data_IF_055544344596
#
_entry.id   IF_055544344596
#
_cell.length_a   1.000
_cell.length_b   1.000
_cell.length_c   1.000
_cell.angle_alpha   90.00
_cell.angle_beta   90.00
_cell.angle_gamma   90.00
#
_symmetry.space_group_name_H-M   'P 1'
#
loop_
_entity.id
_entity.type
_entity.pdbx_description
1 polymer ?
#
# COMPACT_ATOMS: atom_id res chain seq x y z
N UNK A 1 8.47 -20.98 -13.32
CA UNK A 1 7.83 -20.69 -12.43
C UNK A 1 6.93 -21.52 -12.21
N UNK A 2 6.90 -22.55 -11.74
CA UNK A 2 5.84 -23.26 -11.36
C UNK A 2 5.80 -23.80 -10.05
N UNK A 3 6.14 -23.22 -9.06
CA UNK A 3 5.97 -23.29 -7.37
C UNK A 3 5.25 -22.77 -7.07
N UNK A 4 4.50 -24.19 -6.63
CA UNK A 4 3.45 -23.92 -5.89
C UNK A 4 4.01 -23.14 -4.34
N UNK A 5 3.14 -21.98 -4.11
CA UNK A 5 3.46 -20.77 -3.24
C UNK A 5 2.13 -20.66 -2.23
N UNK A 6 2.03 -20.67 -1.14
CA UNK A 6 0.67 -20.24 -0.42
C UNK A 6 0.95 -18.40 -0.66
N UNK A 7 -0.18 -17.83 -1.28
CA UNK A 7 -0.17 -16.61 -1.61
C UNK A 7 -0.69 -15.72 -0.48
N UNK A 8 -0.76 -14.03 -0.55
CA UNK A 8 -1.57 -13.12 0.44
C UNK A 8 -1.17 -12.12 1.10
N UNK A 9 -1.64 -11.52 1.29
CA UNK A 9 -1.02 -9.60 1.77
C UNK A 9 -2.37 -9.61 2.67
N UNK A 10 -3.63 -9.70 2.64
CA UNK A 10 -4.47 -8.57 3.29
C UNK A 10 -5.53 -9.74 4.58
N UNK A 11 -3.96 -9.82 5.31
CA UNK A 11 -5.09 -10.63 6.62
C UNK A 11 -4.75 -9.37 7.76
N UNK A 12 -5.57 -10.05 8.70
CA UNK A 12 -4.99 -9.88 10.26
C UNK A 12 -5.19 -11.84 11.12
N UNK A 13 -4.31 -11.49 11.91
CA UNK A 13 -4.22 -12.92 12.18
C UNK A 13 -3.89 -12.37 14.10
N UNK A 14 -3.86 -13.49 15.14
CA UNK A 14 -4.02 -13.83 16.77
C UNK A 14 -2.63 -14.67 16.52
N UNK A 15 -1.93 -14.33 17.00
CA UNK A 15 -0.55 -14.90 17.38
C UNK A 15 -0.74 -16.24 17.98
N UNK A 16 -0.40 -17.29 17.65
CA UNK A 16 -0.84 -18.27 18.07
C UNK A 16 1.01 -19.26 18.89
N UNK A 17 1.88 -18.65 18.33
CA UNK A 17 3.19 -18.58 19.49
C UNK A 17 4.39 -17.95 18.80
N UNK A 18 5.30 -17.61 19.40
CA UNK A 18 6.27 -17.09 19.04
C UNK A 18 8.04 -17.63 19.08
N UNK A 19 8.63 -17.48 18.51
CA UNK A 19 10.16 -18.53 18.71
C UNK A 19 11.04 -17.58 19.63
N UNK A 20 11.91 -18.11 20.21
CA UNK A 20 12.27 -18.09 21.64
C UNK A 20 13.25 -16.73 21.85
N UNK A 21 13.62 -16.29 20.77
CA UNK A 21 13.90 -14.74 21.08
C UNK A 21 13.22 -13.75 20.92
N UNK A 22 12.04 -13.75 20.37
CA UNK A 22 11.14 -12.82 20.69
C UNK A 22 10.56 -12.44 22.13
N UNK A 23 10.71 -11.12 22.02
CA UNK A 23 10.00 -10.44 23.69
C UNK A 23 9.61 -9.90 23.15
N UNK A 24 9.08 -8.84 22.35
CA UNK A 24 8.01 -7.55 22.44
C UNK A 24 6.42 -8.06 21.41
N UNK A 25 5.94 -9.38 21.75
CA UNK A 25 4.87 -10.11 21.21
C UNK A 25 4.63 -11.41 21.72
N UNK A 26 3.55 -11.66 22.00
CA UNK A 26 3.08 -13.00 22.76
C UNK A 26 1.72 -13.76 22.15
N UNK A 27 1.62 -15.33 22.50
CA UNK A 27 0.28 -15.95 22.42
C UNK A 27 -0.99 -15.15 22.21
N UNK A 28 -1.82 -14.72 21.36
CA UNK A 28 -3.59 -13.93 21.55
C UNK A 28 -2.94 -12.50 21.39
N UNK A 29 -1.57 -12.32 21.01
CA UNK A 29 -1.86 -10.59 20.38
C UNK A 29 -2.32 -10.73 18.92
N UNK A 30 -3.13 -9.67 18.67
CA UNK A 30 -3.77 -9.35 17.23
C UNK A 30 -2.64 -8.61 16.64
N UNK A 31 -3.05 -9.00 15.24
CA UNK A 31 -1.52 -8.84 14.33
C UNK A 31 -1.95 -8.30 12.97
N UNK A 32 -1.04 -7.73 12.25
CA UNK A 32 -0.97 -7.60 10.75
C UNK A 32 0.63 -7.87 10.31
N UNK A 33 0.15 -8.99 9.58
CA UNK A 33 1.87 -9.32 8.94
C UNK A 33 1.63 -8.25 7.95
N UNK A 34 3.14 -7.38 8.07
CA UNK A 34 3.52 -6.80 6.57
C UNK A 34 4.77 -7.02 6.07
N UNK A 35 4.74 -7.27 4.61
CA UNK A 35 6.27 -7.48 4.15
C UNK A 35 6.83 -6.58 4.40
N UNK A 36 6.46 -4.93 4.00
CA UNK A 36 7.38 -4.75 4.82
C UNK A 36 8.00 -4.52 6.51
N UNK A 37 9.21 -4.81 6.53
CA UNK A 37 9.64 -5.22 8.28
C UNK A 37 10.07 -3.86 8.28
N UNK A 38 10.66 -3.83 9.64
CA UNK A 38 11.04 -2.82 10.27
C UNK A 38 11.82 -3.70 11.63
N UNK A 39 13.33 -3.96 11.11
CA UNK A 39 13.86 -4.40 12.01
C UNK A 39 14.59 -3.68 13.11
N UNK A 40 14.40 -2.03 13.61
CA UNK A 40 14.92 -1.03 14.68
C UNK A 40 16.38 -1.05 14.51
N UNK A 41 17.16 -1.99 13.84
CA UNK A 41 18.23 -1.98 14.02
C UNK A 41 19.33 -1.49 12.74
N UNK A 42 18.71 -1.79 11.80
CA UNK A 42 19.67 -0.90 10.42
C UNK A 42 19.62 0.25 9.94
N UNK A 43 20.27 0.83 9.68
CA UNK A 43 20.63 1.90 9.09
C UNK A 43 19.45 3.17 8.84
N UNK A 44 18.98 2.31 8.02
CA UNK A 44 17.68 2.54 7.48
C UNK A 44 16.37 2.82 8.49
N UNK A 45 16.51 1.94 9.12
CA UNK A 45 15.29 1.95 10.40
C UNK A 45 15.36 3.04 11.52
N UNK A 46 17.32 3.09 11.34
CA UNK A 46 17.21 3.93 12.52
C UNK A 46 17.41 5.68 12.26
N UNK A 47 17.05 6.40 11.37
CA UNK A 47 17.81 6.98 10.60
C UNK A 47 16.03 7.77 10.34
N UNK A 48 15.05 7.06 10.74
CA UNK A 48 13.83 7.95 10.39
C UNK A 48 13.40 8.52 9.50
N UNK A 49 14.26 8.63 8.37
CA UNK A 49 13.75 8.81 6.69
C UNK A 49 13.36 8.63 5.89
N UNK A 50 13.34 6.79 5.92
CA UNK A 50 12.60 5.95 4.99
C UNK A 50 11.99 5.21 6.21
N UNK A 51 11.32 4.21 5.30
CA UNK A 51 10.33 2.77 5.81
C UNK A 51 11.10 1.86 5.18
N UNK A 52 12.08 1.55 4.44
CA UNK A 52 12.57 0.45 3.65
C UNK A 52 13.87 -0.12 4.40
N UNK A 53 13.17 -0.92 5.13
CA UNK A 53 14.31 -1.72 5.96
C UNK A 53 15.60 -2.18 5.48
N UNK A 54 16.21 -2.34 5.10
CA UNK A 54 17.71 -2.94 4.51
C UNK A 54 17.87 -4.56 4.87
N UNK A 55 17.92 -4.96 6.05
CA UNK A 55 17.66 -6.31 6.42
C UNK A 55 16.98 -7.44 5.58
N UNK A 56 15.53 -6.67 4.95
CA UNK A 56 14.45 -7.37 4.17
C UNK A 56 13.99 -6.80 3.05
N UNK A 57 14.39 -5.74 2.59
CA UNK A 57 14.25 -5.02 1.22
C UNK A 57 13.97 -6.04 -0.20
N UNK A 58 14.60 -7.18 -0.04
CA UNK A 58 14.15 -8.30 -1.13
C UNK A 58 14.53 -9.44 -0.68
N UNK A 59 14.60 -9.47 1.23
CA UNK A 59 14.49 -10.92 1.51
C UNK A 59 13.10 -11.84 1.40
N UNK A 60 12.28 -10.83 1.11
CA UNK A 60 10.82 -11.21 1.23
C UNK A 60 10.53 -11.87 -0.26
N UNK A 61 11.38 -11.93 -1.05
CA UNK A 61 11.73 -12.71 -2.47
C UNK A 61 12.07 -13.41 -2.69
N UNK A 62 12.67 -14.39 -1.67
CA UNK A 62 13.82 -15.07 -1.50
C UNK A 62 12.57 -16.84 -1.59
N UNK A 63 11.57 -16.94 -1.45
CA UNK A 63 10.33 -18.02 -0.85
C UNK A 63 10.81 -18.99 0.47
N UNK A 64 11.70 -18.43 1.49
CA UNK A 64 11.77 -19.15 1.91
C UNK A 64 12.46 -18.24 3.41
N UNK A 65 12.27 -18.86 4.90
CA UNK A 65 12.70 -18.00 6.10
C UNK A 65 13.88 -17.82 6.15
N UNK A 66 13.93 -16.00 6.68
CA UNK A 66 15.09 -15.24 6.45
C UNK A 66 16.31 -15.84 7.46
N UNK A 67 15.89 -16.89 8.81
CA UNK A 67 16.85 -17.05 9.77
C UNK A 67 17.32 -18.40 9.25
N UNK A 68 16.96 -19.26 8.34
CA UNK A 68 17.70 -20.93 8.14
C UNK A 68 17.21 -20.76 6.88
N UNK A 69 17.15 -20.12 5.46
CA UNK A 69 16.67 -20.43 4.15
C UNK A 69 16.02 -21.59 4.17
N UNK A 70 14.79 -21.79 4.62
CA UNK A 70 13.75 -22.74 4.47
C UNK A 70 12.63 -22.53 4.72
N UNK A 71 11.69 -23.66 3.74
CA UNK A 71 10.13 -23.56 3.77
C UNK A 71 10.05 -23.61 5.25
N UNK A 72 8.84 -23.01 5.46
CA UNK A 72 7.95 -23.54 6.55
C UNK A 72 6.89 -24.25 6.72
N UNK A 73 5.90 -24.42 5.03
CA UNK A 73 5.28 -25.45 4.47
C UNK A 73 5.51 -26.28 4.02
N UNK A 74 5.22 -27.78 4.17
CA UNK A 74 5.34 -28.58 3.11
C UNK A 74 4.43 -29.47 2.72
N UNK A 75 3.97 -30.31 1.70
CA UNK A 75 2.95 -30.79 0.83
C UNK A 75 3.59 -32.05 0.58
N UNK A 76 3.60 -33.38 1.36
CA UNK A 76 3.98 -34.86 1.34
C UNK A 76 5.37 -34.72 1.26
N UNK A 77 5.84 -33.89 2.20
CA UNK A 77 7.45 -33.70 1.91
C UNK A 77 7.89 -32.86 1.35
N UNK A 78 7.21 -32.58 0.42
CA UNK A 78 8.36 -31.19 -0.14
C UNK A 78 7.67 -30.24 -0.33
N UNK A 79 8.69 -29.01 -0.24
CA UNK A 79 8.52 -27.56 0.48
C UNK A 79 7.77 -26.81 -0.62
N UNK A 80 7.01 -26.24 0.39
CA UNK A 80 6.77 -24.69 -0.23
C UNK A 80 6.48 -23.59 -0.12
N UNK A 81 7.23 -22.64 -1.24
CA UNK A 81 7.48 -21.09 -0.86
C UNK A 81 6.78 -20.42 -0.87
N UNK A 82 7.28 -19.64 0.42
CA UNK A 82 6.52 -18.46 1.24
C UNK A 82 6.37 -17.48 -0.19
N UNK A 83 5.79 -16.66 -0.12
CA UNK A 83 5.16 -15.49 -1.01
C UNK A 83 5.00 -13.93 -0.09
N UNK A 84 6.04 -13.65 -0.30
CA UNK A 84 6.68 -12.08 0.20
C UNK A 84 6.81 -12.43 1.72
N UNK A 85 7.06 -13.41 1.78
CA UNK A 85 7.54 -13.90 3.52
C UNK A 85 6.29 -13.67 4.32
N UNK A 86 4.93 -13.22 3.98
CA UNK A 86 3.49 -14.00 4.57
C UNK A 86 2.88 -14.84 4.75
N UNK A 87 2.92 -15.63 3.13
CA UNK A 87 1.93 -16.75 3.02
C UNK A 87 0.12 -17.06 3.44
N UNK A 88 -0.32 -15.81 3.30
CA UNK A 88 -1.82 -15.27 4.03
C UNK A 88 -2.65 -16.09 3.73
N UNK A 89 -2.46 -17.01 2.43
CA UNK A 89 -3.84 -17.82 2.53
C UNK A 89 -3.65 -19.71 2.65
N UNK A 90 -3.32 -19.24 4.27
CA UNK A 90 -3.43 -19.99 4.69
C UNK A 90 -3.69 -20.00 6.38
N UNK A 91 -4.31 -21.11 7.04
CA UNK A 91 -4.89 -21.25 8.17
C UNK A 91 -3.79 -20.44 9.23
N UNK A 92 -2.92 -20.85 9.06
CA UNK A 92 -0.86 -20.72 9.92
C UNK A 92 -0.75 -20.13 9.09
N UNK A 93 1.03 -19.40 9.61
CA UNK A 93 1.72 -19.21 8.56
C UNK A 93 2.94 -18.56 9.48
N UNK A 94 3.93 -18.62 9.23
CA UNK A 94 4.85 -18.68 10.10
C UNK A 94 6.18 -16.97 9.36
N UNK A 95 5.68 -16.16 10.11
CA UNK A 95 6.57 -14.85 9.62
C UNK A 95 7.40 -14.35 10.50
N UNK A 96 8.50 -13.59 9.70
CA UNK A 96 9.40 -13.01 11.02
C UNK A 96 8.98 -11.76 12.02
N UNK A 97 9.73 -11.96 13.11
CA UNK A 97 8.74 -10.37 13.79
C UNK A 97 8.63 -9.35 13.30
N UNK A 98 9.76 -8.96 13.00
CA UNK A 98 9.87 -7.23 12.15
C UNK A 98 9.38 -7.07 10.96
N UNK A 99 8.21 -8.40 10.42
CA UNK A 99 7.23 -8.25 9.40
C UNK A 99 5.75 -8.08 10.33
N UNK A 100 5.88 -8.46 11.57
CA UNK A 100 4.20 -7.85 12.70
C UNK A 100 4.37 -6.80 12.90
N UNK A 101 2.97 -6.18 12.61
CA UNK A 101 2.45 -5.20 13.33
C UNK A 101 1.40 -5.34 14.54
N UNK A 102 1.74 -5.23 15.83
CA UNK A 102 0.52 -5.69 16.55
C UNK A 102 -0.17 -4.50 16.65
N UNK A 103 -1.30 -5.02 16.62
CA UNK A 103 -2.77 -3.88 16.65
C UNK A 103 -3.12 -3.83 18.45
N UNK A 104 -4.23 -2.91 18.05
CA UNK A 104 -5.36 -3.10 19.42
C UNK A 104 -6.41 -4.27 19.41
N UNK A 105 -6.28 -4.67 20.10
CA UNK A 105 -7.32 -6.17 20.88
C UNK A 105 -8.55 -5.83 20.40
N UNK A 106 -9.08 -5.06 20.53
CA UNK A 106 -10.10 -4.37 19.85
C UNK A 106 -11.20 -3.93 18.65
N UNK A 107 -10.26 -4.02 17.91
CA UNK A 107 -10.03 -3.64 16.48
C UNK A 107 -10.90 -5.14 15.59
N UNK A 108 -11.54 -4.54 14.85
CA UNK A 108 -12.63 -5.53 14.04
C UNK A 108 -11.55 -6.07 13.02
N UNK A 109 -11.03 -7.16 13.44
CA UNK A 109 -10.10 -7.68 12.56
C UNK A 109 -10.32 -8.12 10.75
N UNK A 110 -11.72 -8.29 10.88
CA UNK A 110 -12.30 -8.62 9.33
C UNK A 110 -12.20 -6.95 8.87
N UNK A 111 -12.28 -6.23 9.56
CA UNK A 111 -12.11 -4.72 8.52
C UNK A 111 -10.64 -4.13 8.73
N UNK A 112 -9.52 -4.37 9.35
CA UNK A 112 -8.59 -3.80 9.81
C UNK A 112 -7.21 -4.69 8.69
N UNK A 113 -7.67 -5.47 8.20
CA UNK A 113 -6.93 -6.91 7.89
C UNK A 113 -6.55 -5.93 6.34
N UNK A 114 -7.20 -4.53 6.08
CA UNK A 114 -6.95 -3.75 4.75
C UNK A 114 -5.98 -2.66 4.91
N UNK A 115 -5.37 -3.00 6.51
CA UNK A 115 -4.41 -2.19 6.88
C UNK A 115 -2.63 -2.63 6.52
N UNK A 116 -2.57 -3.67 5.88
CA UNK A 116 -1.62 -4.31 5.57
C UNK A 116 -1.19 -3.97 4.19
N UNK A 117 -1.71 -3.40 4.29
CA UNK A 117 -0.86 -3.28 2.38
C UNK A 117 -1.42 -2.07 1.61
N UNK A 118 -2.21 -1.82 0.73
CA UNK A 118 -2.84 -0.83 -0.39
C UNK A 118 -3.64 0.54 -0.01
N UNK A 119 -4.23 0.30 1.71
CA UNK A 119 -5.00 1.73 2.11
C UNK A 119 -3.88 2.19 2.90
N UNK A 120 -2.89 1.85 3.62
CA UNK A 120 -1.96 2.09 4.03
C UNK A 120 -1.07 3.00 2.86
N UNK A 121 -0.60 2.77 1.88
CA UNK A 121 -0.12 3.00 0.90
C UNK A 121 -0.26 4.35 0.29
N UNK A 122 -1.57 3.95 -0.21
CA UNK A 122 -2.81 5.20 -0.42
C UNK A 122 -2.48 6.49 0.69
N UNK A 123 -2.60 6.41 1.79
CA UNK A 123 -2.80 7.51 2.60
C UNK A 123 -1.86 8.07 3.19
N UNK A 124 -0.41 6.84 3.32
CA UNK A 124 0.64 7.25 3.11
C UNK A 124 1.16 8.02 1.91
N UNK A 125 0.94 7.55 0.33
CA UNK A 125 1.66 8.49 -0.61
C UNK A 125 0.59 10.36 0.06
N UNK A 126 -0.84 10.34 0.27
CA UNK A 126 -0.91 11.57 0.54
C UNK A 126 -0.11 12.43 1.60
N UNK A 127 -0.40 12.46 2.62
CA UNK A 127 0.27 12.53 3.79
C UNK A 127 1.91 13.00 3.92
N UNK A 128 2.64 11.32 3.70
CA UNK A 128 4.13 11.36 4.12
C UNK A 128 4.94 12.05 2.47
N UNK A 129 4.43 11.21 1.53
CA UNK A 129 4.93 11.60 0.12
C UNK A 129 4.50 12.81 -0.14
N UNK A 130 3.31 13.13 -0.85
CA UNK A 130 2.71 14.61 -1.59
C UNK A 130 2.86 15.55 -0.42
N UNK A 131 2.60 15.43 1.07
CA UNK A 131 2.27 15.97 2.05
C UNK A 131 1.57 16.92 1.68
N UNK A 132 0.25 16.49 1.44
CA UNK A 132 -1.01 17.34 0.87
C UNK A 132 -1.61 18.29 2.00
N UNK A 133 -1.69 19.51 1.54
CA UNK A 133 -1.86 21.00 2.48
C UNK A 133 -3.80 20.96 2.05
N UNK A 134 -4.22 21.70 3.58
CA UNK A 134 -5.53 22.61 3.23
C UNK A 134 -5.48 23.57 2.05
N UNK A 135 -6.45 23.39 0.86
CA UNK A 135 -6.89 23.92 -0.12
C UNK A 135 -6.16 23.72 -0.95
N UNK A 136 -5.07 22.26 -0.75
CA UNK A 136 -4.29 21.92 -2.26
C UNK A 136 -5.37 21.07 -3.24
N UNK A 137 -4.70 21.35 -4.42
CA UNK A 137 -5.04 20.45 -5.47
C UNK A 137 -4.44 19.52 -5.82
N UNK A 138 -5.51 18.37 -6.26
CA UNK A 138 -4.56 16.71 -6.23
C UNK A 138 -5.33 16.12 -7.07
N UNK A 139 -4.31 15.25 -8.30
CA UNK A 139 -4.81 14.43 -9.28
C UNK A 139 -4.71 13.06 -8.94
N UNK A 140 -5.60 11.90 -9.37
CA UNK A 140 -5.44 11.05 -8.72
C UNK A 140 -5.48 9.83 -9.98
N UNK A 141 -4.67 9.06 -10.82
CA UNK A 141 -4.66 7.59 -11.75
C UNK A 141 -4.97 6.58 -11.36
N UNK A 142 -5.74 6.50 -11.52
CA UNK A 142 -6.43 5.00 -11.20
C UNK A 142 -7.08 4.74 -9.74
N UNK A 143 -8.65 4.43 -10.08
CA UNK A 143 -9.33 4.87 -8.71
C UNK A 143 -9.56 3.21 -8.47
N UNK A 144 -8.57 2.45 -7.94
CA UNK A 144 -8.55 1.12 -7.24
C UNK A 144 -8.31 1.66 -5.52
N UNK A 145 -8.37 0.84 -5.14
CA UNK A 145 -8.03 0.54 -3.94
C UNK A 145 -7.31 1.69 -3.11
N UNK A 146 -5.66 1.72 -3.83
CA UNK A 146 -5.14 2.64 -3.22
C UNK A 146 -4.89 4.35 -3.88
N UNK A 147 -5.93 4.04 -4.85
CA UNK A 147 -6.25 5.39 -5.29
C UNK A 147 -7.81 6.37 -4.50
N UNK A 148 -8.24 5.41 -4.33
CA UNK A 148 -9.30 5.78 -3.19
C UNK A 148 -8.67 6.37 -1.82
N UNK A 149 -7.85 5.51 -1.44
CA UNK A 149 -7.05 5.69 0.13
C UNK A 149 -5.96 6.57 -0.18
N UNK A 150 -5.46 7.22 -1.58
CA UNK A 150 -5.27 8.63 -2.07
C UNK A 150 -6.01 9.69 -1.26
N UNK A 151 -7.26 9.58 -2.55
CA UNK A 151 -8.27 10.37 -2.03
C UNK A 151 -8.50 10.80 -0.91
N UNK A 152 -8.85 9.94 -0.06
CA UNK A 152 -8.84 9.68 1.35
C UNK A 152 -8.85 10.75 2.28
N UNK A 153 -7.22 10.08 1.92
CA UNK A 153 -5.72 10.98 2.59
C UNK A 153 -5.86 12.19 1.79
N UNK A 154 -6.07 12.86 1.03
CA UNK A 154 -5.71 13.85 0.72
C UNK A 154 -7.31 14.75 0.88
N UNK A 155 -8.44 14.42 1.41
CA UNK A 155 -10.23 14.46 1.92
C UNK A 155 -9.35 15.40 3.73
N UNK A 156 -9.07 14.13 4.08
CA UNK A 156 -8.81 14.07 5.36
C UNK A 156 -7.72 15.43 5.75
N UNK A 157 -6.51 15.36 4.75
CA UNK A 157 -5.79 16.42 4.55
C UNK A 157 -6.20 17.94 4.60
N UNK A 158 -7.59 18.27 4.09
CA UNK A 158 -8.64 19.01 3.97
C UNK A 158 -8.18 19.71 2.32
N UNK A 159 -7.47 18.84 1.45
CA UNK A 159 -7.63 19.18 -0.20
C UNK A 159 -8.89 20.07 -0.85
N UNK A 160 -8.84 21.23 -1.65
CA UNK A 160 -9.90 21.93 -1.87
C UNK A 160 -10.60 21.01 -3.28
N UNK A 161 -9.67 20.64 -4.26
CA UNK A 161 -10.18 19.97 -5.09
C UNK A 161 -9.26 18.21 -5.50
N UNK A 162 -10.13 17.32 -5.97
CA UNK A 162 -9.52 16.26 -5.83
C UNK A 162 -9.98 15.70 -7.16
N UNK A 163 -8.96 15.90 -8.24
CA UNK A 163 -9.05 14.99 -9.28
C UNK A 163 -9.19 13.82 -9.39
N UNK A 164 -10.42 12.46 -9.90
CA UNK A 164 -9.99 11.26 -10.00
C UNK A 164 -10.27 11.14 -11.55
N UNK A 165 -8.67 10.13 -11.86
CA UNK A 165 -8.85 9.81 -13.59
C UNK A 165 -8.77 8.30 -13.79
N UNK A 166 -9.88 8.15 -14.17
CA UNK A 166 -10.17 6.50 -14.33
C UNK A 166 -11.01 5.98 -16.02
N UNK A 167 -10.91 5.31 -16.43
CA UNK A 167 -11.29 4.94 -17.79
C UNK A 167 -12.94 4.50 -17.27
N UNK A 168 -12.91 3.57 -16.23
CA UNK A 168 -14.03 3.21 -15.80
C UNK A 168 -15.20 3.95 -15.15
N UNK A 169 -16.34 4.27 -15.64
CA UNK A 169 -17.22 5.22 -15.41
C UNK A 169 -17.99 5.17 -14.09
N UNK A 170 -18.19 3.21 -14.35
CA UNK A 170 -18.77 3.31 -13.05
C UNK A 170 -18.48 2.93 -11.38
N UNK A 171 -16.61 4.28 -11.35
CA UNK A 171 -15.74 4.21 -10.48
C UNK A 171 -16.43 5.68 -9.77
N UNK A 172 -16.90 6.15 -10.56
CA UNK A 172 -17.10 7.72 -10.32
C UNK A 172 -18.15 7.99 -9.10
N UNK A 173 -19.43 7.21 -8.55
CA UNK A 173 -20.04 7.66 -7.59
C UNK A 173 -19.59 6.89 -6.39
N UNK A 174 -18.87 5.32 -6.54
CA UNK A 174 -18.41 5.30 -5.68
C UNK A 174 -16.72 6.20 -5.05
N UNK A 175 -15.69 6.81 -5.97
CA UNK A 175 -14.85 7.55 -5.56
C UNK A 175 -15.29 8.93 -5.00
N UNK A 176 -16.42 9.35 -5.22
CA UNK A 176 -17.02 10.72 -4.82
C UNK A 176 -17.37 10.06 -2.98
N UNK A 177 -17.43 9.14 -2.55
CA UNK A 177 -17.92 9.20 -1.47
C UNK A 177 -15.69 8.73 -0.30
N UNK A 178 -14.93 8.33 -1.12
CA UNK A 178 -13.88 8.72 -0.65
C UNK A 178 -12.95 10.33 -1.01
N UNK A 179 -13.91 11.31 -1.48
CA UNK A 179 -13.34 12.45 -1.43
C UNK A 179 -13.18 12.77 -2.45
N UNK A 180 -13.16 12.25 -3.89
CA UNK A 180 -13.03 12.97 -5.28
C UNK A 180 -13.92 13.70 -5.55
N UNK A 181 -13.80 14.91 -5.63
CA UNK A 181 -14.68 16.11 -6.35
C UNK A 181 -15.45 16.52 -7.64
N UNK A 182 -14.08 15.87 -8.63
CA UNK A 182 -14.52 15.80 -9.87
C UNK A 182 -13.66 14.65 -10.58
N UNK A 183 -14.21 14.22 -11.43
CA UNK A 183 -14.19 12.85 -12.23
C UNK A 183 -13.92 12.79 -13.56
N UNK A 184 -12.23 12.70 -14.36
CA UNK A 184 -12.33 13.04 -15.56
C UNK A 184 -12.37 10.67 -16.12
N UNK A 185 -13.17 10.94 -17.00
CA UNK A 185 -12.53 9.56 -17.88
C UNK A 185 -11.68 10.23 -19.23
N UNK A 186 -10.12 10.20 -19.23
CA UNK A 186 -9.53 10.40 -20.45
C UNK A 186 -10.35 10.22 -21.67
N UNK A 187 -11.30 9.21 -21.71
CA UNK A 187 -11.70 8.84 -23.46
C UNK A 187 -13.00 9.66 -23.62
N UNK A 188 -12.88 10.65 -22.46
CA UNK A 188 -13.83 12.20 -22.87
C UNK A 188 -13.36 13.31 -23.66
N UNK A 189 -11.90 13.14 -23.54
CA UNK A 189 -11.42 14.41 -24.15
C UNK A 189 -10.66 13.58 -25.40
N UNK A 190 -10.25 14.95 -25.89
CA UNK A 190 -9.36 14.82 -27.74
C UNK A 190 -7.73 15.17 -27.04
N UNK A 191 -7.75 15.77 -25.97
CA UNK A 191 -6.34 16.38 -25.78
C UNK A 191 -5.62 15.54 -24.93
N UNK A 192 -4.77 15.15 -24.73
CA UNK A 192 -4.19 14.23 -23.68
C UNK A 192 -4.61 15.03 -22.13
N UNK A 193 -4.78 14.02 -21.28
CA UNK A 193 -5.74 14.07 -19.94
C UNK A 193 -4.93 15.57 -19.22
N UNK A 194 -3.29 14.91 -19.47
CA UNK A 194 -2.88 16.04 -18.48
C UNK A 194 -2.93 17.69 -18.73
N UNK A 195 -2.92 17.56 -20.06
CA UNK A 195 -2.95 18.90 -20.43
C UNK A 195 -4.42 19.52 -20.17
N UNK A 196 -5.59 19.14 -20.36
CA UNK A 196 -6.82 19.10 -19.79
C UNK A 196 -7.14 19.49 -18.35
N UNK A 197 -6.36 18.93 -17.45
CA UNK A 197 -5.97 18.68 -16.25
C UNK A 197 -5.16 19.88 -15.43
N UNK A 198 -4.61 20.56 -16.72
CA UNK A 198 -3.50 21.84 -16.53
C UNK A 198 -4.47 23.06 -16.77
N UNK A 199 -4.87 22.81 -17.83
CA UNK A 199 -6.34 23.92 -17.92
C UNK A 199 -6.83 24.04 -17.24
N UNK A 200 -8.07 22.89 -16.63
CA UNK A 200 -9.12 22.85 -15.64
C UNK A 200 -8.22 23.63 -14.38
N UNK A 201 -7.03 23.66 -13.96
CA UNK A 201 -6.16 23.83 -12.84
C UNK A 201 -5.30 25.14 -12.81
N UNK A 202 -5.64 26.00 -13.97
CA UNK A 202 -5.45 26.95 -14.10
C UNK A 202 -3.23 26.91 -14.13
N UNK A 203 -2.92 25.89 -14.92
CA UNK A 203 -1.23 25.62 -14.52
C UNK A 203 -1.16 24.00 -14.46
N UNK A 204 -1.69 23.54 -13.67
CA UNK A 204 -1.12 22.39 -12.77
C UNK A 204 -1.77 21.98 -11.73
N UNK A 205 -1.85 20.34 -11.06
CA UNK A 205 -2.34 20.34 -9.78
C UNK A 205 -1.16 20.66 -9.13
N UNK A 206 -1.54 20.66 -7.20
CA UNK A 206 -0.32 20.70 -6.27
C UNK A 206 0.30 19.46 -6.09
N UNK A 207 -0.34 18.13 -6.42
CA UNK A 207 0.22 16.73 -5.95
C UNK A 207 -0.75 15.99 -7.11
N UNK A 208 0.44 14.85 -7.57
CA UNK A 208 -0.22 14.21 -8.38
C UNK A 208 -0.11 13.10 -8.36
N UNK A 209 -0.82 11.53 -8.39
CA UNK A 209 -0.58 10.31 -7.72
C UNK A 209 -1.08 9.49 -8.97
N UNK A 210 -0.16 8.27 -9.24
CA UNK A 210 -0.08 7.46 -10.15
C UNK A 210 -0.34 6.25 -9.80
N UNK A 211 -1.34 5.19 -9.65
CA UNK A 211 -1.75 4.52 -9.11
C UNK A 211 -2.46 3.28 -9.68
N UNK A 212 -1.67 3.18 -10.88
CA UNK A 212 -2.27 1.65 -11.71
C UNK A 212 -0.99 1.18 -12.40
N UNK A 213 0.38 1.70 -11.86
CA UNK A 213 1.66 1.14 -12.49
C UNK A 213 2.11 1.14 -14.02
N UNK A 214 1.12 2.09 -14.43
CA UNK A 214 1.49 2.74 -16.25
C UNK A 214 2.35 3.39 -16.40
N UNK A 215 3.40 3.28 -17.18
CA UNK A 215 4.80 4.06 -16.94
C UNK A 215 4.39 5.33 -18.22
N UNK A 216 3.33 5.17 -19.37
CA UNK A 216 2.58 6.87 -19.64
C UNK A 216 1.34 7.62 -18.76
N UNK A 217 1.26 6.72 -18.03
CA UNK A 217 0.06 7.41 -16.72
C UNK A 217 1.78 8.25 -15.69
N UNK A 218 2.18 7.37 -15.37
CA UNK A 218 3.58 7.97 -14.46
C UNK A 218 3.62 9.78 -15.40
N UNK A 219 4.10 9.51 -16.27
CA UNK A 219 4.67 10.87 -17.47
C UNK A 219 3.25 11.72 -17.19
N UNK A 220 2.08 11.63 -17.41
CA UNK A 220 1.26 12.17 -17.49
C UNK A 220 0.91 13.11 -16.06
N UNK A 221 1.09 12.18 -15.11
CA UNK A 221 0.94 12.54 -13.71
C UNK A 221 1.92 13.75 -13.29
N UNK A 222 3.04 13.34 -13.77
CA UNK A 222 4.02 14.56 -13.47
C UNK A 222 3.98 15.91 -14.42
N UNK A 223 3.65 15.61 -15.25
CA UNK A 223 3.17 16.45 -16.39
C UNK A 223 1.94 17.69 -16.28
N UNK A 224 0.92 16.95 -15.41
CA UNK A 224 0.29 17.72 -14.94
C UNK A 224 0.08 18.70 -13.77
N UNK A 225 0.93 18.19 -13.17
CA UNK A 225 1.72 19.47 -11.50
C UNK A 225 1.76 20.64 -12.36
N UNK A 226 1.52 21.52 -11.06
CA UNK A 226 1.91 22.66 -11.23
C UNK A 226 3.80 23.20 -11.02
N UNK A 227 4.11 23.75 -12.04
CA UNK A 227 5.52 24.23 -12.29
C UNK A 227 5.79 25.37 -11.29
N UNK A 228 5.69 25.06 -9.86
CA UNK A 228 5.49 25.26 -8.10
C UNK A 228 4.89 27.31 -8.66
#
# INVERSE_FOLDING_TARGET
MEELGFQGFWVTKVLESVGSEVTELKAGDHVIPSYMAECKECELCDRGKNNMCEVFIFNYLSGVAYTDKKCRFSLNGKPIHHFFGLSTFSEYTVVHMSCVAKVNREAPLDKICLLGCGVPAGLGAAWNGGKVKPGDSVAIFGLGTIGLAVAEGARIAGASRVLGIDINPAKEETSKRFGVTEFLNPSDFDKPIQEVIREMTKGGVNSSYECVGRVELMLAALQCSHPV
#
